data_IF_841084362840
#
_entry.id   IF_841084362840
#
_cell.length_a   1.000
_cell.length_b   1.000
_cell.length_c   1.000
_cell.angle_alpha   90.00
_cell.angle_beta   90.00
_cell.angle_gamma   90.00
#
_symmetry.space_group_name_H-M   'P 1'
#
loop_
_entity.id
_entity.type
_entity.pdbx_description
1 polymer ?
#
# COMPACT_ATOMS: atom_id res chain seq x y z
N UNK A 1 9.00 -3.50 -0.24
CA UNK A 1 8.27 -2.58 0.92
C UNK A 1 8.04 -2.98 2.27
N UNK A 2 7.39 -3.88 2.32
CA UNK A 2 7.54 -4.32 3.58
C UNK A 2 8.21 -5.31 4.21
N UNK A 3 9.32 -6.11 3.49
CA UNK A 3 10.53 -6.79 3.94
C UNK A 3 11.28 -5.97 4.62
N UNK A 4 12.10 -4.66 3.99
CA UNK A 4 13.06 -3.43 5.00
C UNK A 4 12.67 -3.44 6.13
N UNK A 5 11.24 -3.08 6.00
CA UNK A 5 10.53 -2.36 7.21
C UNK A 5 10.47 -3.35 8.44
N UNK A 6 10.28 -4.42 8.02
CA UNK A 6 9.89 -5.68 9.32
C UNK A 6 11.28 -6.30 9.43
N UNK A 7 12.51 -5.93 8.14
CA UNK A 7 13.51 -6.48 8.95
C UNK A 7 14.17 -5.56 9.96
N UNK A 8 14.41 -4.18 9.54
CA UNK A 8 14.63 -3.16 10.71
C UNK A 8 14.40 -2.48 11.89
N UNK A 9 13.08 -2.58 12.04
CA UNK A 9 12.22 -2.25 12.82
C UNK A 9 11.84 -3.56 13.95
N UNK A 10 11.79 -5.03 13.24
CA UNK A 10 11.56 -6.04 14.03
C UNK A 10 9.53 -6.29 13.85
N UNK A 11 8.84 -5.61 12.61
CA UNK A 11 7.74 -5.60 12.85
C UNK A 11 7.12 -7.07 12.65
N UNK A 12 6.15 -7.52 12.64
CA UNK A 12 5.20 -8.87 12.42
C UNK A 12 4.87 -8.41 10.51
N UNK A 13 5.52 -9.61 9.94
CA UNK A 13 5.31 -9.07 8.15
C UNK A 13 4.03 -8.99 8.17
N UNK A 14 3.00 -9.64 8.57
CA UNK A 14 2.14 -8.92 7.89
C UNK A 14 1.15 -7.84 8.55
N UNK A 15 1.37 -7.38 9.44
CA UNK A 15 1.25 -6.05 10.46
C UNK A 15 1.61 -4.86 9.31
N UNK A 16 3.08 -5.09 8.93
CA UNK A 16 3.74 -4.22 8.26
C UNK A 16 3.02 -3.82 6.89
N UNK A 17 2.66 -5.39 6.27
CA UNK A 17 1.65 -5.43 4.91
C UNK A 17 0.25 -4.61 4.94
N UNK A 18 -0.01 -4.82 5.77
CA UNK A 18 -1.64 -4.43 6.08
C UNK A 18 -1.47 -2.99 6.19
N UNK A 19 -0.69 -2.11 6.77
CA UNK A 19 -0.24 -0.79 6.89
C UNK A 19 -0.05 -0.17 5.59
N UNK A 20 0.72 -0.83 4.93
CA UNK A 20 1.42 -0.37 3.34
C UNK A 20 0.53 -0.10 2.39
N UNK A 21 -0.81 -1.34 2.38
CA UNK A 21 -1.52 -1.94 1.57
C UNK A 21 -2.36 -0.45 1.23
N UNK A 22 -3.22 -0.07 1.63
CA UNK A 22 -4.04 0.87 1.35
C UNK A 22 -2.72 2.23 0.39
N UNK A 23 -1.69 2.44 0.70
CA UNK A 23 -1.27 3.71 -0.12
C UNK A 23 -0.89 2.37 -1.38
N UNK A 24 -0.30 1.27 -1.18
CA UNK A 24 0.39 0.51 -2.40
C UNK A 24 -1.21 0.61 -3.53
N UNK A 25 -2.36 0.51 -3.12
CA UNK A 25 -3.23 -0.57 -3.73
C UNK A 25 -3.67 1.45 -5.01
N UNK A 26 -3.94 2.48 -4.24
CA UNK A 26 -3.85 3.80 -4.24
C UNK A 26 -2.75 4.24 -5.42
N UNK A 27 -1.31 4.23 -5.62
CA UNK A 27 -0.43 3.38 -6.60
C UNK A 27 -1.08 2.70 -7.76
N UNK A 28 -1.36 1.51 -7.61
CA UNK A 28 -1.48 -0.17 -8.86
C UNK A 28 -2.72 0.45 -9.38
N UNK A 29 -3.68 1.19 -8.80
CA UNK A 29 -5.19 1.47 -9.32
C UNK A 29 -4.51 1.70 -11.01
N UNK A 30 -4.27 2.90 -11.20
CA UNK A 30 -3.79 3.42 -12.57
C UNK A 30 -3.37 1.75 -13.79
N UNK A 31 -2.67 0.63 -13.09
CA UNK A 31 -2.35 -0.51 -13.91
C UNK A 31 -3.64 -1.42 -13.74
N UNK A 32 -4.48 -1.45 -13.10
CA UNK A 32 -5.16 -2.39 -12.67
C UNK A 32 -7.31 -1.61 -12.36
N UNK A 33 -7.48 -0.95 -13.09
CA UNK A 33 -8.73 -0.61 -12.71
C UNK A 33 -10.02 -1.29 -12.67
N UNK A 34 -10.22 -1.83 -13.50
CA UNK A 34 -11.24 -2.94 -13.20
C UNK A 34 -11.26 -3.93 -12.27
N UNK A 35 -9.93 -4.46 -11.92
CA UNK A 35 -9.97 -5.08 -10.62
C UNK A 35 -10.00 -4.21 -9.39
N UNK A 36 -9.41 -3.31 -8.86
CA UNK A 36 -10.13 -2.13 -7.92
C UNK A 36 -11.96 -1.76 -7.70
N UNK A 37 -12.71 -2.01 -9.18
CA UNK A 37 -13.55 -1.76 -9.24
C UNK A 37 -14.46 -3.11 -8.62
N UNK A 38 -13.63 -4.55 -8.98
CA UNK A 38 -14.20 -5.76 -8.28
C UNK A 38 -13.78 -6.06 -7.00
N UNK A 39 -12.38 -5.76 -6.73
CA UNK A 39 -12.14 -5.84 -5.05
C UNK A 39 -13.35 -4.34 -4.21
N UNK A 40 -13.91 -3.53 -4.74
CA UNK A 40 -14.89 -2.05 -4.28
C UNK A 40 -16.19 -3.09 -4.09
N UNK A 41 -16.56 -3.01 -4.76
CA UNK A 41 -18.12 -4.24 -4.75
C UNK A 41 -17.52 -5.84 -4.01
N UNK A 42 -16.46 -6.01 -3.94
CA UNK A 42 -16.27 -7.27 -3.28
C UNK A 42 -16.00 -7.29 -1.49
N UNK A 43 -15.70 -5.87 -1.53
CA UNK A 43 -15.88 -5.24 0.34
C UNK A 43 -16.79 -4.68 0.21
N UNK A 44 -18.13 -4.96 -0.55
CA UNK A 44 -19.53 -4.09 0.13
C UNK A 44 -19.77 -2.90 -0.23
N UNK A 45 -19.14 -2.07 -1.06
CA UNK A 45 -18.74 -0.43 -1.50
C UNK A 45 -20.06 -0.21 -2.72
N UNK A 46 -20.50 0.43 -2.61
CA UNK A 46 -21.18 0.94 -4.01
C UNK A 46 -20.40 1.88 -4.83
N UNK A 47 -20.25 1.66 -5.83
CA UNK A 47 -19.48 2.10 -6.84
C UNK A 47 -20.12 2.19 -8.11
N UNK A 48 -21.56 2.30 -8.15
CA UNK A 48 -22.14 2.59 -9.46
C UNK A 48 -22.66 3.80 -9.32
N UNK A 49 -22.17 4.28 -10.92
CA UNK A 49 -22.21 5.29 -11.48
C UNK A 49 -20.59 6.32 -11.50
N UNK A 50 -19.68 6.05 -10.97
CA UNK A 50 -18.60 6.78 -9.78
C UNK A 50 -17.65 6.06 -11.16
N UNK A 51 -16.60 7.23 -11.43
CA UNK A 51 -14.89 7.45 -11.96
C UNK A 51 -14.60 5.85 -11.78
N UNK A 52 -13.54 5.28 -12.59
CA UNK A 52 -12.45 4.84 -12.13
C UNK A 52 -11.75 4.74 -10.89
N UNK A 53 -10.96 5.64 -10.95
CA UNK A 53 -10.34 6.28 -9.83
C UNK A 53 -11.22 6.67 -8.63
N UNK A 54 -12.25 7.14 -8.39
CA UNK A 54 -13.39 6.76 -7.33
C UNK A 54 -13.56 5.69 -6.81
N UNK A 55 -13.95 4.58 -7.93
CA UNK A 55 -14.36 3.10 -7.20
C UNK A 55 -12.92 2.83 -6.52
N UNK A 56 -11.73 2.98 -7.40
CA UNK A 56 -10.01 2.26 -6.99
C UNK A 56 -9.86 2.67 -5.62
N UNK A 57 -10.83 4.14 -5.30
CA UNK A 57 -10.20 5.13 -4.11
C UNK A 57 -11.05 4.49 -2.74
N UNK A 58 -12.09 4.35 -3.32
CA UNK A 58 -13.34 3.34 -2.12
C UNK A 58 -12.38 1.57 -2.10
N UNK A 59 -12.11 0.92 -3.11
CA UNK A 59 -11.12 -0.21 -2.67
C UNK A 59 -10.36 0.36 -1.66
N UNK A 60 -9.00 1.00 -2.14
CA UNK A 60 -8.32 1.40 -0.93
C UNK A 60 -8.78 1.49 0.48
N UNK A 61 -9.92 2.17 0.77
CA UNK A 61 -10.04 3.16 1.74
C UNK A 61 -11.44 2.06 2.69
N UNK A 62 -11.98 0.90 2.03
CA UNK A 62 -12.48 -0.18 2.37
C UNK A 62 -11.64 -1.05 3.36
N UNK A 63 -10.64 -1.63 2.36
CA UNK A 63 -8.94 -2.28 3.19
C UNK A 63 -8.38 -1.14 4.06
N UNK A 64 -8.32 0.15 4.06
CA UNK A 64 -7.76 0.68 4.84
C UNK A 64 -8.73 0.49 6.43
N UNK A 65 -10.31 0.89 5.84
CA UNK A 65 -10.93 0.65 7.35
C UNK A 65 -11.09 -0.60 7.92
N UNK A 66 -10.71 -1.59 6.76
CA UNK A 66 -11.07 -3.19 7.56
C UNK A 66 -9.61 -3.27 8.39
N UNK A 67 -8.81 -2.87 7.90
CA UNK A 67 -7.28 -2.70 8.58
C UNK A 67 -7.41 -2.47 10.45
N UNK A 68 -8.07 -1.00 10.36
CA UNK A 68 -8.23 -0.43 11.16
C UNK A 68 -9.29 -1.40 12.45
N UNK A 69 -10.32 -2.29 11.55
CA UNK A 69 -11.68 -2.25 12.35
C UNK A 69 -10.86 -4.01 13.04
N UNK A 70 -9.63 -4.28 12.53
CA UNK A 70 -9.05 -5.45 13.49
C UNK A 70 -7.78 -4.91 14.60
N UNK A 71 -7.33 -3.99 14.43
CA UNK A 71 -6.31 -3.39 15.28
C UNK A 71 -5.09 -3.22 14.26
N UNK A 72 -5.11 -3.18 13.36
CA UNK A 72 -3.61 -2.90 12.76
C UNK A 72 -3.49 -1.24 12.50
N UNK A 73 -2.53 -0.88 13.09
CA UNK A 73 -1.31 0.63 13.21
C UNK A 73 -2.08 0.96 11.60
N UNK A 74 -2.54 2.55 11.99
CA UNK A 74 -2.69 3.26 10.97
C UNK A 74 -1.71 3.56 9.79
N UNK A 75 -0.49 3.54 9.94
CA UNK A 75 0.70 4.41 9.67
C UNK A 75 1.56 3.68 10.21
N UNK A 76 3.04 4.02 9.39
CA UNK A 76 4.22 3.15 9.88
C UNK A 76 5.14 4.12 10.78
N UNK A 77 4.48 5.10 11.38
CA UNK A 77 5.13 6.02 12.51
C UNK A 77 4.67 5.18 13.76
N UNK A 78 3.70 4.58 13.71
CA UNK A 78 3.29 3.82 14.89
C UNK A 78 3.95 2.42 15.24
N UNK A 79 4.82 2.14 13.62
CA UNK A 79 5.38 0.91 13.82
C UNK A 79 7.14 1.33 13.65
N UNK A 80 7.28 2.68 14.12
CA UNK A 80 8.55 3.48 14.82
C UNK A 80 9.16 3.78 13.19
N UNK A 81 8.89 4.10 12.10
CA UNK A 81 9.33 4.21 10.80
C UNK A 81 9.47 5.58 11.03
N UNK A 82 10.72 5.94 10.52
CA UNK A 82 10.82 7.73 10.68
C UNK A 82 11.01 8.33 8.97
N UNK A 83 10.90 9.59 8.96
CA UNK A 83 10.57 9.93 7.32
C UNK A 83 12.51 10.05 6.92
N UNK A 84 13.60 9.98 7.53
CA UNK A 84 14.86 10.23 7.27
C UNK A 84 15.09 8.61 7.04
N UNK A 85 14.36 7.67 7.21
CA UNK A 85 14.23 6.04 6.76
C UNK A 85 13.90 5.97 5.40
N UNK A 86 13.05 7.02 4.94
CA UNK A 86 12.51 6.41 3.79
C UNK A 86 13.16 5.84 2.15
N UNK A 87 14.38 6.87 2.18
CA UNK A 87 15.12 6.52 1.36
C UNK A 87 15.97 5.36 1.18
N UNK A 88 16.62 4.90 2.20
CA UNK A 88 16.62 3.70 2.46
C UNK A 88 15.95 2.71 2.57
N UNK A 89 14.80 2.39 2.88
CA UNK A 89 14.07 1.95 2.82
C UNK A 89 13.35 1.59 1.35
N UNK A 90 13.10 3.04 0.13
CA UNK A 90 13.08 2.57 -0.87
C UNK A 90 14.06 1.90 -2.14
N UNK A 91 15.17 2.27 -1.70
CA UNK A 91 16.61 1.59 -2.51
C UNK A 91 16.38 0.15 -1.46
N UNK A 92 16.35 -0.77 -0.35
CA UNK A 92 16.29 -2.09 -0.12
C UNK A 92 15.28 -2.46 -0.75
N UNK A 93 14.06 -1.91 -1.17
CA UNK A 93 12.62 -2.21 -1.76
C UNK A 93 13.35 -2.27 -3.27
N UNK A 94 14.28 -1.58 -4.08
CA UNK A 94 14.19 -1.45 -5.32
C UNK A 94 15.06 -3.05 -5.59
N UNK A 95 16.14 -3.28 -4.70
CA UNK A 95 17.12 -4.23 -4.55
C UNK A 95 16.11 -5.85 -5.07
N UNK A 96 14.46 -5.75 -4.34
CA UNK A 96 13.78 -7.03 -4.62
C UNK A 96 12.81 -7.11 -5.70
N UNK A 97 13.92 -6.98 -6.67
CA UNK A 97 13.49 -7.06 -8.49
C UNK A 97 11.85 -8.18 -8.58
N UNK A 98 12.74 -9.52 -8.01
CA UNK A 98 11.52 -10.66 -7.75
C UNK A 98 10.16 -10.49 -7.82
N UNK A 99 9.99 -9.54 -6.41
CA UNK A 99 8.63 -9.09 -6.47
C UNK A 99 8.17 -8.16 -7.01
N UNK A 100 8.74 -6.97 -7.57
CA UNK A 100 8.29 -5.41 -8.58
C UNK A 100 8.19 -6.19 -9.72
N UNK A 101 8.54 -7.24 -10.56
CA UNK A 101 8.24 -7.71 -11.69
C UNK A 101 6.89 -7.70 -11.96
N UNK A 102 5.55 -8.17 -10.88
CA UNK A 102 4.96 -9.08 -11.08
C UNK A 102 3.65 -7.78 -10.93
N UNK A 103 4.54 -6.49 -10.03
CA UNK A 103 2.97 -5.23 -10.42
C UNK A 103 2.80 -4.92 -11.03
N UNK A 104 1.43 -4.46 -11.15
CA UNK A 104 0.58 -4.22 -12.41
C UNK A 104 0.83 -2.42 -13.31
N UNK A 105 1.96 -2.13 -11.75
CA UNK A 105 2.16 -0.31 -12.63
C UNK A 105 3.75 -0.73 -12.71
N UNK A 106 4.66 -0.15 -13.19
CA UNK A 106 6.10 -0.19 -13.23
C UNK A 106 6.49 0.80 -12.23
N UNK A 107 7.59 0.06 -11.26
CA UNK A 107 7.85 0.63 -10.21
C UNK A 107 9.06 1.44 -10.17
N UNK A 108 9.25 2.68 -9.92
CA UNK A 108 10.68 3.49 -9.77
C UNK A 108 10.68 3.69 -8.25
N UNK A 109 12.25 4.01 -7.86
CA UNK A 109 12.46 4.45 -6.45
C UNK A 109 11.62 5.37 -6.09
N UNK A 110 11.31 6.40 -6.82
CA UNK A 110 10.79 7.37 -6.46
C UNK A 110 8.89 7.37 -6.14
N UNK A 111 8.43 6.44 -6.56
CA UNK A 111 7.18 5.84 -6.50
C UNK A 111 7.22 5.50 -5.15
N UNK A 112 7.98 4.31 -5.08
CA UNK A 112 8.39 3.70 -3.32
C UNK A 112 8.48 4.46 -2.31
N UNK A 113 9.46 5.68 -2.58
CA UNK A 113 9.28 7.12 -1.49
C UNK A 113 8.30 7.59 -1.37
N UNK A 114 7.59 7.77 -2.57
CA UNK A 114 6.02 8.77 -2.05
C UNK A 114 4.96 7.67 -1.63
N UNK A 115 4.92 6.43 -2.11
CA UNK A 115 4.26 5.41 -1.41
C UNK A 115 4.49 5.20 0.21
N UNK A 116 5.73 5.57 0.51
CA UNK A 116 6.34 5.11 2.28
C UNK A 116 6.02 6.52 2.84
N UNK A 117 6.07 7.67 1.96
CA UNK A 117 5.64 8.95 2.79
C UNK A 117 3.94 9.28 3.19
N UNK A 118 2.99 8.52 2.20
CA UNK A 118 1.80 8.58 2.26
C UNK A 118 1.34 7.62 3.24
N UNK A 119 2.30 6.86 3.91
CA UNK A 119 2.03 5.88 4.68
C UNK A 119 2.48 6.05 6.09
N UNK A 120 3.08 7.34 5.98
CA UNK A 120 3.78 7.70 7.36
C UNK A 120 2.83 8.41 8.56
#
# INVERSE_FOLDING_TARGET
MAYPVAGEHHTPHGVTIATLLPAVMRFNATGAFDRYDEIARLMGEDVEGLSRDAAAEKAATAVAKLASDVGIPENLTELGVTEDEIAAFAEDTMEIQRLLVGNPRRVEQVDVEHIFQQSL
#
